data_IF_121743704994
#
_entry.id   IF_121743704994
#
_cell.length_a   1.000
_cell.length_b   1.000
_cell.length_c   1.000
_cell.angle_alpha   90.00
_cell.angle_beta   90.00
_cell.angle_gamma   90.00
#
_symmetry.space_group_name_H-M   'P 1'
#
loop_
_entity.id
_entity.type
_entity.pdbx_description
1 polymer ?
#
# COMPACT_ATOMS: atom_id res chain seq x y z
N UNK A 1 -64.03 28.12 71.93
CA UNK A 1 -62.57 29.03 72.16
C UNK A 1 -61.56 28.35 70.64
N UNK A 2 -61.98 28.65 69.49
CA UNK A 2 -61.83 28.30 67.88
C UNK A 2 -60.80 29.17 67.70
N UNK A 3 -59.71 27.88 67.25
CA UNK A 3 -58.58 28.49 66.68
C UNK A 3 -58.50 29.30 64.96
N UNK A 4 -58.03 30.64 64.65
CA UNK A 4 -58.09 30.93 63.48
C UNK A 4 -56.97 30.55 62.58
N UNK A 5 -57.19 29.74 61.33
CA UNK A 5 -56.32 29.52 60.55
C UNK A 5 -56.23 30.28 59.23
N UNK A 6 -55.43 30.85 59.06
CA UNK A 6 -55.11 32.03 57.77
C UNK A 6 -54.71 31.02 56.37
N UNK A 7 -55.51 31.51 55.17
CA UNK A 7 -55.18 30.86 54.65
C UNK A 7 -53.58 31.07 53.83
N UNK A 8 -53.16 30.27 53.23
CA UNK A 8 -51.46 31.62 52.41
C UNK A 8 -51.48 31.19 50.89
N UNK A 9 -51.42 32.22 50.61
CA UNK A 9 -51.12 32.60 49.09
C UNK A 9 -50.36 31.52 48.31
N UNK A 10 -50.94 31.19 46.82
CA UNK A 10 -50.05 30.31 46.02
C UNK A 10 -49.70 31.72 45.20
N UNK A 11 -48.51 31.20 45.18
CA UNK A 11 -47.58 32.30 44.23
C UNK A 11 -47.49 31.12 42.72
N UNK A 12 -48.43 31.58 41.98
CA UNK A 12 -48.48 31.39 40.03
C UNK A 12 -47.39 31.43 39.72
N UNK A 13 -45.99 30.70 39.49
CA UNK A 13 -44.80 30.64 38.75
C UNK A 13 -44.86 30.18 37.57
N UNK A 14 -45.56 31.37 36.58
CA UNK A 14 -45.50 30.68 35.47
C UNK A 14 -43.92 30.62 34.53
N UNK A 15 -43.28 29.60 34.42
CA UNK A 15 -42.26 29.49 33.92
C UNK A 15 -42.35 29.82 32.30
N UNK A 16 -42.07 30.83 31.74
CA UNK A 16 -41.86 30.70 30.36
C UNK A 16 -40.55 30.07 29.90
N UNK A 17 -40.60 29.07 29.75
CA UNK A 17 -38.92 28.22 28.69
C UNK A 17 -39.68 28.91 27.24
N UNK A 18 -38.72 29.80 27.19
CA UNK A 18 -38.22 30.97 25.87
C UNK A 18 -37.11 29.49 25.45
N UNK A 19 -38.04 28.54 24.17
CA UNK A 19 -37.08 27.95 23.35
C UNK A 19 -36.41 28.42 22.52
N UNK A 20 -34.82 29.03 22.60
CA UNK A 20 -33.92 29.46 21.79
C UNK A 20 -33.69 28.06 21.14
N UNK A 21 -34.55 28.17 19.88
CA UNK A 21 -34.00 27.57 18.57
C UNK A 21 -32.72 28.25 18.31
N UNK A 22 -31.49 27.78 18.65
CA UNK A 22 -30.39 27.54 17.38
C UNK A 22 -30.90 27.31 16.52
N UNK A 23 -30.63 27.75 15.13
CA UNK A 23 -30.48 27.44 14.28
C UNK A 23 -29.26 26.47 14.00
N UNK A 24 -29.60 25.02 13.65
CA UNK A 24 -28.55 24.23 13.97
C UNK A 24 -27.39 25.15 12.65
N UNK A 25 -26.15 25.76 12.94
CA UNK A 25 -25.53 26.04 11.24
C UNK A 25 -24.83 24.61 11.10
N UNK A 26 -25.73 24.45 9.69
CA UNK A 26 -24.92 23.25 9.03
C UNK A 26 -23.86 24.01 8.68
N UNK A 27 -22.42 23.22 9.90
CA UNK A 27 -21.22 23.34 9.97
C UNK A 27 -21.10 22.42 8.59
N UNK A 28 -20.46 23.24 6.98
CA UNK A 28 -20.48 22.58 6.08
C UNK A 28 -18.76 21.79 6.34
N UNK A 29 -18.79 20.89 6.66
CA UNK A 29 -18.00 19.97 6.98
C UNK A 29 -17.24 19.59 5.55
N UNK A 30 -16.10 20.29 5.04
CA UNK A 30 -15.57 20.17 4.06
C UNK A 30 -15.07 18.89 4.18
N UNK A 31 -15.51 17.94 3.13
CA UNK A 31 -14.98 16.48 2.69
C UNK A 31 -13.39 16.72 2.44
N UNK A 32 -12.67 16.24 2.97
CA UNK A 32 -10.91 16.22 3.20
C UNK A 32 -11.28 14.76 1.93
N UNK A 33 -11.31 14.62 0.89
CA UNK A 33 -11.76 13.67 0.17
C UNK A 33 -10.67 13.28 0.03
N UNK A 34 -9.88 11.80 -0.93
CA UNK A 34 -9.22 11.48 -1.28
C UNK A 34 -8.63 12.25 -2.75
N UNK A 35 -7.47 12.08 -3.26
CA UNK A 35 -6.96 13.04 -4.08
C UNK A 35 -5.73 11.98 -5.19
N UNK A 36 -5.54 12.41 -6.53
CA UNK A 36 -4.87 11.94 -7.20
C UNK A 36 -3.31 12.32 -6.78
N UNK A 37 -2.68 11.82 -6.09
CA UNK A 37 -1.29 12.35 -5.84
C UNK A 37 -0.26 12.81 -7.37
N UNK A 38 0.38 13.76 -6.76
CA UNK A 38 0.92 14.64 -8.24
C UNK A 38 1.97 13.82 -8.32
N UNK A 39 2.79 13.30 -9.67
CA UNK A 39 3.64 12.44 -9.71
C UNK A 39 4.65 13.71 -9.48
N UNK A 40 5.87 13.23 -8.50
CA UNK A 40 7.28 13.72 -7.84
C UNK A 40 7.84 14.21 -9.19
N UNK A 41 8.40 13.42 -10.51
CA UNK A 41 9.14 13.12 -11.13
C UNK A 41 8.70 13.18 -12.32
N UNK A 42 8.42 14.49 -13.39
CA UNK A 42 8.10 14.89 -14.54
C UNK A 42 7.03 14.64 -14.98
N UNK A 43 6.00 14.39 -13.61
CA UNK A 43 4.23 14.43 -13.78
C UNK A 43 3.64 15.15 -15.28
N UNK A 44 4.02 16.24 -14.83
CA UNK A 44 3.47 17.46 -15.74
C UNK A 44 4.42 17.02 -17.57
N UNK A 45 5.01 16.64 -17.54
CA UNK A 45 5.37 16.18 -18.90
C UNK A 45 5.31 15.10 -19.40
N UNK A 46 4.98 13.86 -18.21
CA UNK A 46 4.46 12.81 -18.75
C UNK A 46 2.95 12.41 -19.38
N UNK A 47 2.42 13.66 -18.71
CA UNK A 47 1.14 13.60 -19.01
C UNK A 47 0.63 14.11 -20.27
N UNK A 48 1.85 15.07 -20.93
CA UNK A 48 2.15 16.14 -22.59
C UNK A 48 2.61 15.05 -23.28
N UNK A 49 3.64 14.18 -22.71
CA UNK A 49 4.32 13.95 -24.09
C UNK A 49 4.44 12.00 -23.72
N UNK A 50 3.88 11.19 -22.35
CA UNK A 50 3.95 10.45 -22.12
C UNK A 50 5.52 9.71 -21.93
N UNK A 51 6.19 8.60 -21.26
CA UNK A 51 7.03 8.31 -20.85
C UNK A 51 7.99 7.72 -22.31
N UNK A 52 8.88 8.41 -22.54
CA UNK A 52 9.66 8.30 -23.41
C UNK A 52 10.39 7.06 -23.63
N UNK A 53 10.10 6.23 -24.68
CA UNK A 53 10.16 4.63 -25.14
C UNK A 53 9.69 3.80 -24.01
N UNK A 54 8.83 4.33 -22.94
CA UNK A 54 7.47 3.34 -22.41
C UNK A 54 6.54 3.62 -22.51
N UNK A 55 5.86 4.62 -22.68
CA UNK A 55 4.06 4.98 -22.71
C UNK A 55 4.18 6.03 -23.71
N UNK A 56 3.04 6.14 -24.80
CA UNK A 56 2.93 6.90 -25.47
C UNK A 56 2.22 7.85 -24.20
N UNK A 57 1.59 9.25 -24.95
CA UNK A 57 1.08 10.39 -24.14
C UNK A 57 -0.48 9.61 -24.26
N UNK A 58 -0.99 8.60 -25.00
CA UNK A 58 -2.72 8.00 -24.41
C UNK A 58 -2.05 6.98 -23.86
N UNK A 59 -1.26 6.14 -24.13
CA UNK A 59 -0.87 5.25 -23.06
C UNK A 59 -0.85 5.63 -21.54
N UNK A 60 -0.07 6.43 -21.21
CA UNK A 60 0.04 7.17 -19.86
C UNK A 60 -1.27 7.77 -19.35
N UNK A 61 -2.02 8.65 -20.05
CA UNK A 61 -2.85 9.14 -19.62
C UNK A 61 -4.46 8.10 -19.36
N UNK A 62 -4.24 6.61 -20.00
CA UNK A 62 -5.26 5.42 -19.72
C UNK A 62 -4.51 4.91 -18.64
N UNK A 63 -3.46 5.10 -18.29
CA UNK A 63 -2.88 4.16 -16.96
C UNK A 63 -2.80 4.86 -15.99
N UNK A 64 -2.34 6.06 -16.15
CA UNK A 64 -2.33 7.18 -15.10
C UNK A 64 -3.60 7.82 -14.94
N UNK A 65 -3.53 8.83 -15.75
CA UNK A 65 -4.49 9.53 -15.69
C UNK A 65 -6.04 9.28 -15.58
N UNK A 66 -6.74 8.78 -16.14
CA UNK A 66 -7.55 8.59 -15.94
C UNK A 66 -8.19 7.07 -15.16
N UNK A 67 -7.55 6.07 -15.41
CA UNK A 67 -7.43 5.00 -14.17
C UNK A 67 -7.40 5.44 -13.09
N UNK A 68 -6.31 6.33 -12.74
CA UNK A 68 -5.45 6.45 -11.28
C UNK A 68 -7.16 7.40 -10.24
N UNK A 69 -7.76 8.25 -11.53
CA UNK A 69 -9.13 9.08 -10.88
C UNK A 69 -10.29 8.22 -11.05
N UNK A 70 -10.36 7.35 -11.70
CA UNK A 70 -11.10 5.94 -11.37
C UNK A 70 -11.34 5.52 -10.34
N UNK A 71 -10.27 4.87 -10.27
CA UNK A 71 -9.37 4.28 -8.94
C UNK A 71 -9.96 5.24 -7.42
N UNK A 72 -9.39 6.26 -7.19
CA UNK A 72 -9.60 7.09 -6.28
C UNK A 72 -11.18 7.87 -5.97
N UNK A 73 -11.96 7.96 -7.32
CA UNK A 73 -13.43 8.22 -7.02
C UNK A 73 -14.14 6.71 -6.46
N UNK A 74 -13.94 5.75 -6.86
CA UNK A 74 -14.43 4.92 -6.72
C UNK A 74 -13.80 4.31 -4.77
N UNK A 75 -12.88 4.77 -4.49
CA UNK A 75 -12.19 4.67 -3.33
C UNK A 75 -12.99 5.63 -2.50
N UNK A 76 -13.40 7.04 -3.05
CA UNK A 76 -14.39 8.07 -2.14
C UNK A 76 -15.75 7.65 -1.86
N UNK A 77 -16.39 7.28 -3.07
CA UNK A 77 -17.59 6.69 -2.81
C UNK A 77 -17.94 5.64 -2.03
N UNK A 78 -16.50 5.00 -1.58
CA UNK A 78 -16.91 3.68 -0.30
C UNK A 78 -16.70 4.05 0.68
N UNK A 79 -16.08 4.87 0.94
CA UNK A 79 -15.09 5.73 2.63
C UNK A 79 -16.49 7.23 2.87
N UNK A 80 -17.11 7.35 2.27
CA UNK A 80 -17.98 8.52 2.54
C UNK A 80 -18.44 8.35 3.44
N UNK A 81 -18.56 8.81 4.51
CA UNK A 81 -19.47 9.32 5.69
C UNK A 81 -18.64 8.27 7.14
N UNK A 82 -17.29 7.86 6.51
CA UNK A 82 -16.95 6.36 7.25
C UNK A 82 -15.33 7.62 7.81
N UNK A 83 -14.73 6.92 9.10
CA UNK A 83 -13.92 7.60 9.52
C UNK A 83 -12.10 7.42 8.56
N UNK A 84 -12.82 6.81 7.36
CA UNK A 84 -11.69 6.60 6.10
C UNK A 84 -11.78 7.54 5.49
N UNK A 85 -12.31 8.69 5.25
CA UNK A 85 -12.92 9.46 4.39
C UNK A 85 -11.60 10.50 4.05
N UNK A 86 -10.83 11.45 5.43
CA UNK A 86 -9.33 12.06 5.50
C UNK A 86 -8.59 11.15 5.94
N UNK A 87 -8.18 9.45 5.13
CA UNK A 87 -6.79 9.58 5.74
C UNK A 87 -6.11 9.24 4.48
N UNK A 88 -4.73 8.83 4.83
CA UNK A 88 -4.12 8.37 3.95
C UNK A 88 -4.23 7.12 3.22
N UNK A 89 -4.31 6.96 2.33
CA UNK A 89 -4.99 6.06 1.60
C UNK A 89 -4.09 4.61 1.90
N UNK A 90 -2.45 4.51 2.35
CA UNK A 90 -1.83 3.59 2.65
C UNK A 90 -2.99 3.31 3.86
N UNK A 91 -3.14 4.02 4.93
CA UNK A 91 -3.74 3.47 6.02
C UNK A 91 -5.12 2.97 5.60
N UNK A 92 -5.77 3.75 4.54
CA UNK A 92 -6.87 2.51 4.50
C UNK A 92 -6.54 1.64 3.88
N UNK A 93 -5.67 1.31 3.11
CA UNK A 93 -5.12 -0.40 2.62
C UNK A 93 -4.87 -1.09 4.15
N UNK A 94 -4.49 -0.73 4.94
CA UNK A 94 -4.00 -1.27 6.44
C UNK A 94 -5.18 -1.91 7.26
N UNK A 95 -5.98 -0.24 7.49
CA UNK A 95 -7.40 -0.34 8.08
C UNK A 95 -8.23 -1.61 8.01
N UNK A 96 -8.29 -1.94 6.26
CA UNK A 96 -9.67 -2.69 5.70
C UNK A 96 -8.78 -3.99 5.03
N UNK A 97 -7.98 -4.12 5.12
CA UNK A 97 -6.86 -5.49 4.90
C UNK A 97 -7.78 -6.59 5.31
N UNK A 98 -7.85 -6.85 6.78
CA UNK A 98 -8.37 -8.15 7.30
C UNK A 98 -9.71 -8.69 7.25
N UNK A 99 -10.99 -7.51 7.17
CA UNK A 99 -12.51 -7.75 7.33
C UNK A 99 -12.80 -7.87 6.27
N UNK A 100 -13.47 -9.07 5.92
CA UNK A 100 -14.01 -9.29 4.40
C UNK A 100 -14.76 -8.14 3.88
N UNK A 101 -15.62 -7.54 4.65
CA UNK A 101 -17.00 -6.60 4.31
C UNK A 101 -16.41 -5.65 3.85
N UNK A 102 -15.02 -5.22 4.15
CA UNK A 102 -14.42 -4.02 3.36
C UNK A 102 -13.42 -4.22 2.66
N UNK A 103 -13.19 -5.91 1.76
CA UNK A 103 -12.64 -6.09 1.05
C UNK A 103 -12.62 -5.52 -1.01
N UNK A 104 -13.73 -5.02 -0.64
CA UNK A 104 -14.20 -3.80 -2.13
C UNK A 104 -13.43 -2.66 -1.65
N UNK A 105 -13.52 -1.95 -0.84
CA UNK A 105 -12.63 -0.45 -0.43
C UNK A 105 -11.01 -1.02 -0.31
N UNK A 106 -10.62 -2.21 0.18
CA UNK A 106 -9.08 -2.48 0.68
C UNK A 106 -9.22 -2.85 -1.00
N UNK A 107 -9.45 -3.06 -2.40
CA UNK A 107 -9.25 -3.76 -3.34
C UNK A 107 -8.87 -1.96 -4.22
N UNK A 108 -9.63 -1.23 -3.84
CA UNK A 108 -9.65 0.15 -4.55
C UNK A 108 -8.30 1.14 -3.87
N UNK A 109 -8.37 0.72 -2.65
CA UNK A 109 -7.16 1.73 -2.05
C UNK A 109 -5.64 1.09 -2.40
N UNK A 110 -5.75 -0.10 -2.22
CA UNK A 110 -4.36 -1.12 -2.43
C UNK A 110 -4.32 -0.69 -4.12
N UNK A 111 -4.85 -0.62 -4.85
CA UNK A 111 -5.33 -0.22 -6.87
C UNK A 111 -4.20 0.99 -6.27
N UNK A 112 -5.20 2.39 -5.94
CA UNK A 112 -4.11 3.20 -6.05
C UNK A 112 -3.13 3.62 -5.33
N UNK A 113 -2.55 2.79 -4.37
CA UNK A 113 -1.31 2.68 -3.72
C UNK A 113 -0.53 2.08 -4.61
N UNK A 114 -0.51 0.93 -4.96
CA UNK A 114 0.31 0.18 -5.98
C UNK A 114 0.77 1.16 -7.13
N UNK A 115 -0.59 1.27 -8.05
CA UNK A 115 -0.68 2.15 -9.23
C UNK A 115 0.21 3.36 -8.70
N UNK A 116 0.23 4.01 -7.96
CA UNK A 116 0.74 5.56 -7.79
C UNK A 116 2.55 5.06 -7.36
N UNK A 117 2.78 3.71 -6.52
CA UNK A 117 4.15 2.99 -6.70
C UNK A 117 4.79 2.74 -7.75
N UNK A 118 4.09 2.41 -9.08
CA UNK A 118 4.86 2.32 -9.73
C UNK A 118 5.22 3.56 -10.84
N UNK A 119 4.22 4.63 -10.77
CA UNK A 119 4.56 5.60 -11.57
C UNK A 119 5.90 6.60 -10.82
N UNK A 120 5.60 6.65 -9.58
CA UNK A 120 6.73 7.70 -8.56
C UNK A 120 8.38 7.16 -8.95
N UNK A 121 8.33 5.69 -9.23
CA UNK A 121 9.33 5.18 -9.86
C UNK A 121 10.11 4.97 -10.97
N UNK A 122 9.47 5.71 -11.81
CA UNK A 122 9.62 6.15 -13.48
C UNK A 122 10.46 7.41 -13.66
N UNK A 123 11.53 7.78 -14.32
CA UNK A 123 12.39 8.54 -14.33
C UNK A 123 11.78 8.76 -16.33
N UNK A 124 12.64 9.92 -17.01
CA UNK A 124 12.75 9.98 -18.47
C UNK A 124 13.79 9.72 -18.47
N UNK A 125 14.67 9.24 -18.47
CA UNK A 125 15.44 8.92 -18.59
C UNK A 125 16.17 7.41 -18.02
N UNK A 126 17.15 6.86 -18.38
CA UNK A 126 17.82 6.16 -17.82
C UNK A 126 18.66 6.67 -16.89
N UNK A 127 18.58 5.80 -15.40
CA UNK A 127 19.52 6.26 -14.27
C UNK A 127 20.06 5.11 -13.60
N UNK A 128 21.40 5.36 -12.96
CA UNK A 128 22.23 3.97 -12.82
C UNK A 128 21.52 3.77 -11.47
N UNK A 129 22.03 2.12 -11.15
CA UNK A 129 21.51 1.63 -9.93
C UNK A 129 22.96 2.35 -8.63
N UNK A 130 22.36 3.19 -7.56
CA UNK A 130 22.97 3.49 -6.48
C UNK A 130 24.14 1.97 -5.83
N UNK A 131 25.66 2.15 -6.23
CA UNK A 131 26.73 1.17 -6.16
C UNK A 131 26.30 0.31 -4.60
N UNK A 132 25.66 0.95 -3.56
CA UNK A 132 25.07 0.33 -2.19
C UNK A 132 24.31 -0.58 -2.22
N UNK A 133 23.06 -0.41 -3.06
CA UNK A 133 22.18 -1.11 -3.82
C UNK A 133 22.75 -2.33 -4.53
N UNK A 134 22.95 -1.79 -5.57
CA UNK A 134 24.06 -2.62 -6.33
C UNK A 134 24.31 -4.17 -5.49
N UNK A 135 25.54 -3.42 -5.32
CA UNK A 135 26.09 -4.83 -3.95
C UNK A 135 25.10 -5.18 -3.09
N UNK A 136 24.53 -4.76 -2.53
CA UNK A 136 23.45 -5.74 -1.75
C UNK A 136 22.39 -6.44 -2.02
N UNK A 137 21.90 -6.28 -3.47
CA UNK A 137 21.22 -7.10 -4.29
C UNK A 137 22.05 -8.39 -4.84
N UNK A 138 23.50 -8.14 -5.52
CA UNK A 138 24.32 -8.78 -5.92
C UNK A 138 24.46 -10.02 -4.66
N UNK A 139 24.97 -9.33 -3.36
CA UNK A 139 25.09 -10.42 -2.33
C UNK A 139 23.63 -11.47 -2.02
N UNK A 140 22.56 -10.91 -2.52
CA UNK A 140 21.14 -11.94 -2.46
C UNK A 140 20.81 -13.10 -3.77
N UNK A 141 21.30 -11.99 -4.98
CA UNK A 141 20.86 -12.79 -6.68
C UNK A 141 21.64 -13.23 -7.10
N UNK A 142 23.49 -12.98 -6.50
CA UNK A 142 24.51 -13.43 -7.39
C UNK A 142 25.55 -12.25 -8.13
N UNK A 143 24.52 -11.83 -8.96
CA UNK A 143 24.34 -10.63 -9.65
C UNK A 143 23.25 -9.92 -10.32
N UNK A 144 23.37 -8.56 -10.57
CA UNK A 144 22.38 -7.69 -11.05
C UNK A 144 21.69 -8.26 -12.47
N UNK A 145 22.33 -8.93 -13.20
CA UNK A 145 21.92 -9.52 -14.68
C UNK A 145 20.86 -10.66 -13.97
N UNK A 146 21.34 -11.29 -13.24
CA UNK A 146 20.53 -12.66 -12.64
C UNK A 146 19.17 -11.98 -11.88
N UNK A 147 19.18 -10.88 -11.19
CA UNK A 147 18.45 -10.48 -10.66
C UNK A 147 17.26 -9.41 -11.33
N UNK A 148 17.71 -8.60 -12.61
CA UNK A 148 16.94 -8.57 -13.31
C UNK A 148 16.55 -9.60 -14.51
N UNK A 149 16.87 -10.58 -14.30
CA UNK A 149 16.64 -12.01 -15.58
C UNK A 149 15.31 -12.06 -14.48
N UNK A 150 15.27 -12.89 -13.07
CA UNK A 150 14.86 -13.37 -12.30
C UNK A 150 13.56 -12.60 -12.16
N UNK A 151 13.47 -11.14 -12.07
CA UNK A 151 12.37 -10.29 -11.45
C UNK A 151 11.55 -10.04 -12.80
N UNK A 152 12.18 -9.69 -14.12
CA UNK A 152 11.22 -9.41 -15.36
C UNK A 152 10.85 -11.07 -15.68
N UNK A 153 11.77 -12.01 -15.65
CA UNK A 153 11.08 -13.63 -15.88
C UNK A 153 9.23 -13.98 -14.65
N UNK A 154 9.94 -13.65 -13.60
CA UNK A 154 8.67 -13.65 -12.53
C UNK A 154 7.43 -12.65 -13.50
N UNK A 155 7.53 -11.45 -13.46
CA UNK A 155 6.46 -10.52 -14.11
C UNK A 155 6.00 -10.88 -15.16
N UNK A 156 6.91 -11.46 -15.91
CA UNK A 156 6.35 -11.87 -17.27
C UNK A 156 5.43 -13.09 -17.38
N UNK A 157 5.97 -14.37 -16.36
CA UNK A 157 4.98 -15.64 -16.13
C UNK A 157 3.92 -14.99 -15.34
N UNK A 158 3.69 -14.05 -14.73
CA UNK A 158 2.69 -13.97 -13.72
C UNK A 158 1.06 -13.94 -14.98
N UNK A 159 0.99 -14.92 -14.71
CA UNK A 159 -0.91 -15.38 -15.66
C UNK A 159 -2.08 -14.07 -15.34
N UNK A 160 -2.24 -12.93 -15.69
CA UNK A 160 -2.81 -11.84 -15.28
C UNK A 160 -2.43 -10.78 -14.97
N UNK A 161 -3.23 -9.84 -14.32
CA UNK A 161 -2.88 -8.79 -14.12
C UNK A 161 -2.65 -8.66 -12.19
N UNK A 162 -1.77 -7.97 -12.01
CA UNK A 162 -1.18 -7.56 -10.72
C UNK A 162 0.28 -6.78 -10.87
N UNK A 163 0.87 -6.88 -9.43
CA UNK A 163 1.84 -6.27 -9.41
C UNK A 163 3.59 -7.19 -8.62
N UNK A 164 4.62 -7.24 -9.49
CA UNK A 164 6.13 -7.30 -8.69
C UNK A 164 6.68 -6.72 -8.20
N UNK A 165 7.21 -6.95 -7.16
CA UNK A 165 7.91 -6.14 -6.13
C UNK A 165 9.32 -6.62 -5.47
N UNK A 166 10.10 -5.42 -5.97
CA UNK A 166 11.37 -6.35 -4.88
C UNK A 166 11.42 -5.40 -3.55
N UNK A 167 11.20 -6.19 -2.45
CA UNK A 167 10.93 -6.49 -0.97
C UNK A 167 12.07 -6.59 -0.09
N UNK A 168 12.60 -5.70 0.90
CA UNK A 168 13.72 -5.97 1.82
C UNK A 168 12.37 -6.91 2.65
N UNK A 169 13.00 -8.02 3.18
CA UNK A 169 12.21 -8.99 4.36
C UNK A 169 13.12 -9.46 5.62
N UNK A 170 12.84 -8.60 6.37
CA UNK A 170 13.54 -8.46 7.69
C UNK A 170 13.13 -9.59 8.39
N UNK A 171 14.11 -10.10 8.79
CA UNK A 171 13.75 -11.52 9.85
C UNK A 171 13.33 -11.14 10.97
N UNK A 172 12.88 -12.21 11.62
CA UNK A 172 11.81 -11.97 12.92
C UNK A 172 13.46 -12.48 13.94
N UNK A 173 13.55 -11.71 15.30
CA UNK A 173 14.35 -11.67 16.05
C UNK A 173 15.72 -11.12 15.78
N UNK A 174 16.03 -10.72 14.82
CA UNK A 174 17.94 -10.74 14.44
C UNK A 174 17.39 -9.03 13.52
N UNK A 175 18.31 -8.24 14.28
CA UNK A 175 18.44 -7.09 14.65
C UNK A 175 19.08 -6.80 13.07
N UNK A 176 18.88 -6.03 12.10
CA UNK A 176 19.72 -5.46 10.85
C UNK A 176 19.62 -6.88 10.44
N UNK A 177 19.32 -8.17 10.27
CA UNK A 177 19.22 -9.06 9.04
C UNK A 177 17.87 -9.25 8.27
N UNK A 178 17.83 -9.24 7.00
CA UNK A 178 17.21 -9.51 6.35
C UNK A 178 17.43 -10.14 4.99
N UNK A 179 16.45 -10.47 3.90
CA UNK A 179 17.08 -10.50 2.50
C UNK A 179 16.09 -9.79 1.46
N UNK A 180 16.98 -9.69 0.26
CA UNK A 180 15.99 -9.43 -0.75
C UNK A 180 15.20 -10.25 -1.19
N UNK A 181 13.68 -10.23 -1.58
CA UNK A 181 12.95 -11.07 -2.35
C UNK A 181 12.14 -10.23 -3.62
N UNK A 182 12.11 -10.82 -4.29
CA UNK A 182 10.68 -10.49 -5.10
C UNK A 182 9.31 -11.44 -4.84
N UNK A 183 8.48 -10.37 -4.39
CA UNK A 183 7.00 -10.73 -4.41
C UNK A 183 6.16 -10.54 -5.61
N UNK A 184 5.42 -11.62 -6.07
CA UNK A 184 4.02 -11.15 -7.40
C UNK A 184 3.35 -10.64 -5.92
N UNK A 185 2.18 -9.82 -6.02
CA UNK A 185 0.94 -9.98 -5.70
C UNK A 185 -0.32 -9.40 -7.08
N UNK A 186 -1.26 -10.55 -6.64
CA UNK A 186 -2.47 -10.34 -7.78
C UNK A 186 -3.04 -9.41 -7.93
N UNK A 187 -3.86 -9.39 -8.89
CA UNK A 187 -5.31 -8.10 -8.79
C UNK A 187 -4.76 -7.24 -8.07
N UNK A 188 -5.19 -6.72 -6.71
CA UNK A 188 -4.85 -6.17 -5.56
C UNK A 188 -4.42 -6.13 -4.69
N UNK A 189 -3.64 -6.95 -4.81
CA UNK A 189 -2.91 -7.67 -3.50
C UNK A 189 -1.66 -6.63 -2.90
N UNK A 190 -1.20 -6.48 -1.73
CA UNK A 190 -0.71 -5.55 -1.04
C UNK A 190 0.35 -6.46 -0.71
N UNK A 191 1.84 -5.62 -0.68
CA UNK A 191 3.21 -6.04 -0.27
C UNK A 191 3.49 -5.31 1.14
N UNK A 192 2.88 -4.80 1.97
CA UNK A 192 2.49 -4.03 3.14
C UNK A 192 2.72 -5.31 4.03
N UNK A 193 3.60 -5.60 4.85
CA UNK A 193 3.59 -6.49 6.39
C UNK A 193 2.06 -6.20 6.58
N UNK A 194 1.45 -5.29 7.40
CA UNK A 194 0.26 -4.92 8.18
C UNK A 194 -0.50 -5.02 7.08
N UNK A 195 -1.01 -5.48 5.79
CA UNK A 195 -2.02 -6.11 5.17
C UNK A 195 -1.54 -7.22 4.54
N UNK A 196 -0.90 -8.23 5.47
CA UNK A 196 -0.49 -9.71 4.89
C UNK A 196 -1.83 -10.30 4.49
N UNK A 197 -2.43 -10.13 5.40
CA UNK A 197 -4.29 -10.36 5.01
C UNK A 197 -4.60 -10.61 3.40
N UNK A 198 -4.07 -9.88 2.84
CA UNK A 198 -4.41 -9.78 1.67
C UNK A 198 -3.26 -9.16 0.97
N UNK A 199 -1.88 -9.97 1.19
CA UNK A 199 -0.82 -10.07 -0.18
C UNK A 199 -1.03 -10.92 -1.23
N UNK A 200 -1.89 -11.54 -1.60
CA UNK A 200 -2.52 -12.41 -2.68
C UNK A 200 -1.16 -12.92 -3.59
N UNK A 201 0.01 -13.87 -3.21
CA UNK A 201 0.91 -13.91 -3.90
C UNK A 201 0.99 -15.09 -4.68
N UNK A 202 -0.23 -15.34 -5.05
CA UNK A 202 -0.27 -16.88 -5.84
C UNK A 202 -1.39 -17.00 -6.76
N UNK A 203 -1.82 -16.99 -7.37
CA UNK A 203 -2.81 -17.97 -8.18
C UNK A 203 -3.78 -18.96 -7.70
N UNK A 204 -3.93 -18.74 -6.83
CA UNK A 204 -5.19 -19.89 -6.33
C UNK A 204 -5.50 -21.22 -7.05
N UNK A 205 -6.32 -20.52 -8.32
CA UNK A 205 -6.35 -21.59 -9.49
C UNK A 205 -5.41 -22.65 -9.93
N UNK A 206 -4.40 -22.17 -9.59
CA UNK A 206 -2.97 -23.15 -10.60
C UNK A 206 -2.46 -23.46 -8.69
N UNK A 207 -2.43 -23.27 -7.96
CA UNK A 207 -1.87 -24.11 -6.83
C UNK A 207 -2.81 -25.17 -6.38
N UNK A 208 -1.91 -26.13 -6.03
CA UNK A 208 -2.19 -27.28 -5.51
C UNK A 208 -1.36 -27.48 -4.32
N UNK A 209 -1.49 -28.72 -3.11
CA UNK A 209 -0.75 -28.73 -2.02
C UNK A 209 0.94 -29.07 -2.38
N UNK A 210 1.11 -29.47 -3.66
CA UNK A 210 2.44 -29.97 -3.79
C UNK A 210 3.26 -28.93 -5.09
N UNK A 211 1.89 -27.86 -5.12
CA UNK A 211 2.52 -26.30 -6.20
C UNK A 211 3.36 -25.60 -5.22
N UNK A 212 4.42 -25.71 -5.32
CA UNK A 212 5.76 -24.31 -4.68
C UNK A 212 4.99 -23.13 -5.42
N UNK A 213 4.51 -22.57 -4.70
CA UNK A 213 3.97 -21.45 -5.10
C UNK A 213 4.30 -19.82 -3.68
N UNK A 214 5.97 -20.08 -3.62
CA UNK A 214 5.77 -18.64 -3.08
C UNK A 214 5.88 -18.68 -2.08
N UNK A 215 5.58 -19.39 -1.03
CA UNK A 215 5.88 -19.74 0.55
C UNK A 215 6.25 -21.03 0.43
N UNK A 216 6.85 -21.35 1.73
CA UNK A 216 7.18 -22.48 1.94
C UNK A 216 5.77 -23.09 2.89
N UNK A 217 5.08 -24.34 2.56
CA UNK A 217 4.17 -24.76 2.94
C UNK A 217 4.57 -25.24 4.87
N UNK A 218 5.24 -24.92 5.07
CA UNK A 218 5.06 -24.28 6.73
C UNK A 218 4.63 -22.39 7.17
N UNK A 219 4.96 -21.73 6.32
CA UNK A 219 5.15 -20.35 6.48
C UNK A 219 2.99 -20.38 5.67
N UNK A 220 2.44 -20.66 4.84
CA UNK A 220 1.16 -21.14 4.74
C UNK A 220 0.57 -21.60 5.83
N UNK A 221 0.67 -22.59 6.60
CA UNK A 221 0.24 -23.40 7.57
C UNK A 221 0.27 -22.14 8.35
N UNK A 222 1.56 -21.42 9.18
CA UNK A 222 1.52 -20.22 10.39
C UNK A 222 0.82 -19.51 9.86
N UNK A 223 0.22 -18.64 8.83
CA UNK A 223 -0.73 -17.64 8.12
C UNK A 223 -2.35 -18.12 8.48
N UNK A 224 -2.84 -19.36 8.34
CA UNK A 224 -3.96 -19.77 8.05
C UNK A 224 -4.74 -20.57 9.60
N UNK A 225 -3.73 -20.33 10.58
CA UNK A 225 -3.94 -20.51 11.73
C UNK A 225 -4.65 -19.38 12.35
N UNK A 226 -5.85 -19.03 13.03
CA UNK A 226 -6.39 -18.24 13.72
C UNK A 226 -5.78 -18.24 15.02
N UNK A 227 -4.96 -17.33 15.10
CA UNK A 227 -4.76 -17.13 16.87
C UNK A 227 -5.58 -16.27 17.58
N UNK A 228 -5.48 -16.95 18.49
CA UNK A 228 -7.19 -16.44 19.52
C UNK A 228 -6.73 -14.46 20.14
N UNK A 229 -7.65 -14.09 20.33
CA UNK A 229 -8.16 -12.48 20.48
C UNK A 229 -7.53 -12.42 22.13
N UNK A 230 -6.58 -12.95 22.60
CA UNK A 230 -6.55 -12.58 24.07
C UNK A 230 -4.80 -12.57 24.56
N UNK A 231 -4.18 -11.77 24.79
CA UNK A 231 -2.53 -11.65 25.14
C UNK A 231 -2.03 -10.46 24.38
N UNK A 232 -0.79 -10.85 24.35
CA UNK A 232 0.39 -9.82 23.91
C UNK A 232 0.31 -9.31 22.50
N UNK A 233 -0.74 -9.93 21.51
CA UNK A 233 -1.15 -9.65 20.44
C UNK A 233 -2.50 -8.64 20.36
N UNK A 234 -3.02 -8.20 21.50
CA UNK A 234 -4.49 -7.98 21.74
C UNK A 234 -4.78 -6.42 21.40
N UNK A 235 -5.93 -5.46 20.96
CA UNK A 235 -5.80 -4.68 20.78
C UNK A 235 -5.26 -3.32 21.39
N UNK A 236 -4.76 -3.89 22.74
CA UNK A 236 -3.96 -2.72 24.12
C UNK A 236 -2.67 -3.07 24.08
N UNK A 237 -2.15 -3.72 23.38
CA UNK A 237 -0.66 -3.94 23.02
C UNK A 237 0.38 -2.47 23.29
N UNK A 238 1.14 -2.07 23.69
CA UNK A 238 1.95 -1.37 23.35
C UNK A 238 3.13 -1.90 22.71
N UNK A 239 3.28 -2.71 22.10
CA UNK A 239 4.69 -3.64 21.23
C UNK A 239 3.92 -3.09 19.51
N UNK A 240 4.98 -2.58 18.73
CA UNK A 240 4.61 -2.50 17.58
C UNK A 240 4.04 -3.58 17.02
N UNK A 241 2.88 -3.45 16.71
CA UNK A 241 1.73 -4.78 16.15
C UNK A 241 2.51 -5.01 14.99
N UNK A 242 3.33 -6.29 14.63
CA UNK A 242 3.83 -6.97 14.02
C UNK A 242 2.94 -7.74 13.25
N UNK A 243 2.83 -7.68 12.14
CA UNK A 243 2.20 -9.04 11.37
C UNK A 243 2.58 -9.95 11.82
N UNK A 244 1.33 -10.93 12.18
CA UNK A 244 1.12 -12.37 12.12
C UNK A 244 2.13 -13.34 11.49
N UNK A 245 3.55 -13.55 11.98
CA UNK A 245 4.50 -14.29 11.17
C UNK A 245 6.04 -13.43 11.65
N UNK A 246 5.74 -12.41 12.21
CA UNK A 246 7.14 -11.59 13.12
C UNK A 246 7.71 -10.90 11.49
N UNK A 247 8.00 -11.16 10.41
CA UNK A 247 8.98 -10.33 9.15
C UNK A 247 7.80 -8.96 9.03
N UNK A 248 9.15 -8.19 9.01
CA UNK A 248 8.24 -7.05 8.64
C UNK A 248 9.17 -6.90 7.12
N UNK A 249 8.27 -7.01 5.78
CA UNK A 249 8.54 -6.52 4.26
C UNK A 249 8.49 -4.85 4.17
N UNK A 250 9.20 -4.52 3.50
CA UNK A 250 9.33 -2.78 2.94
C UNK A 250 9.26 -3.42 1.50
N UNK A 251 8.43 -2.48 0.48
CA UNK A 251 8.44 -2.46 -0.82
C UNK A 251 9.17 -1.51 -1.27
N UNK A 252 10.28 -1.67 -2.41
CA UNK A 252 11.05 -0.96 -2.69
C UNK A 252 11.64 -0.09 -4.43
N UNK A 253 10.78 -1.49 -5.05
CA UNK A 253 10.11 -1.23 -6.67
C UNK A 253 9.14 -1.96 -6.97
N UNK A 254 8.46 -1.60 -7.64
CA UNK A 254 7.23 -2.22 -8.20
C UNK A 254 6.98 -2.00 -9.41
N UNK A 255 6.58 -3.06 -10.08
CA UNK A 255 6.49 -3.49 -12.02
C UNK A 255 4.66 -3.71 -12.06
N UNK A 256 3.67 -2.42 -12.72
CA UNK A 256 2.60 -2.55 -12.91
C UNK A 256 2.70 -3.64 -14.40
N UNK A 257 1.80 -4.96 -14.45
CA UNK A 257 1.45 -5.65 -15.07
C UNK A 257 0.47 -5.82 -15.44
N UNK A 258 -0.87 -5.12 -14.92
CA UNK A 258 -1.98 -4.72 -15.62
C UNK A 258 -2.49 -4.00 -17.08
N UNK A 259 -3.22 -4.78 -17.60
CA UNK A 259 -3.42 -4.72 -18.91
C UNK A 259 -3.46 -3.52 -19.51
N UNK A 260 -4.32 -2.58 -19.23
CA UNK A 260 -4.85 -1.30 -19.52
C UNK A 260 -2.95 0.10 -19.28
N UNK A 261 -2.43 -0.65 -18.53
CA UNK A 261 -1.07 -0.07 -18.65
C UNK A 261 -0.15 -0.21 -19.85
N UNK A 262 0.04 -1.59 -20.66
CA UNK A 262 1.09 -1.47 -21.69
C UNK A 262 0.29 -2.28 -22.66
N UNK A 263 -1.08 -2.69 -23.06
CA UNK A 263 -1.86 -3.28 -24.08
C UNK A 263 -1.48 -2.44 -25.07
N UNK A 264 -1.77 -0.56 -24.68
CA UNK A 264 -2.39 0.66 -25.64
C UNK A 264 -1.19 0.61 -26.17
N UNK A 265 0.44 0.65 -25.68
CA UNK A 265 1.55 0.85 -26.47
C UNK A 265 2.09 -0.23 -27.21
N UNK A 266 1.74 -1.07 -26.70
CA UNK A 266 2.65 -2.88 -26.69
C UNK A 266 1.73 -3.96 -27.25
N UNK A 267 0.27 -3.62 -27.72
CA UNK A 267 -0.63 -4.52 -27.74
C UNK A 267 -0.66 -6.17 -27.26
N UNK A 268 -1.29 -6.64 -27.45
CA UNK A 268 -1.76 -8.35 -26.59
C UNK A 268 -0.38 -9.39 -26.30
N UNK A 269 0.44 -9.07 -27.23
CA UNK A 269 1.69 -9.95 -27.43
C UNK A 269 2.74 -9.15 -26.27
N UNK A 270 2.97 -7.50 -26.12
CA UNK A 270 3.96 -7.00 -26.30
C UNK A 270 4.21 -6.82 -24.47
N UNK A 271 3.83 -7.55 -23.73
CA UNK A 271 4.23 -7.59 -22.10
C UNK A 271 5.53 -7.93 -21.57
N UNK A 272 6.45 -8.56 -22.65
CA UNK A 272 7.89 -8.98 -22.38
C UNK A 272 8.91 -7.67 -22.76
N UNK A 273 7.84 -6.89 -23.60
CA UNK A 273 8.94 -6.00 -24.59
C UNK A 273 8.91 -4.76 -23.35
N UNK A 274 7.21 -4.94 -23.17
CA UNK A 274 7.16 -3.57 -22.03
C UNK A 274 7.71 -3.22 -20.75
N UNK A 275 8.43 -4.89 -20.54
CA UNK A 275 8.97 -5.41 -19.06
C UNK A 275 10.87 -4.34 -19.46
N UNK A 276 10.66 -4.82 -20.46
CA UNK A 276 12.39 -4.73 -20.73
C UNK A 276 12.67 -3.55 -20.63
N UNK A 277 11.35 -2.28 -21.62
CA UNK A 277 11.51 -1.26 -21.71
C UNK A 277 11.27 -0.43 -20.31
N UNK A 278 10.64 -0.81 -19.12
CA UNK A 278 10.06 -0.38 -18.28
C UNK A 278 11.40 -0.35 -17.30
N UNK A 279 12.28 -1.42 -17.30
CA UNK A 279 13.45 -1.64 -16.56
C UNK A 279 14.92 -0.36 -16.82
N UNK A 280 14.55 -0.07 -18.07
CA UNK A 280 15.10 1.29 -18.45
C UNK A 280 15.08 2.73 -18.55
N UNK A 281 13.64 2.81 -17.73
CA UNK A 281 13.19 4.01 -16.55
C UNK A 281 12.79 4.03 -15.70
N UNK A 282 13.58 2.98 -14.64
CA UNK A 282 13.09 2.78 -13.60
C UNK A 282 13.72 4.43 -13.24
N UNK A 283 13.64 4.82 -11.64
CA UNK A 283 14.42 5.78 -11.26
C UNK A 283 15.10 5.19 -9.97
N UNK A 284 15.75 4.86 -10.17
CA UNK A 284 16.81 4.41 -9.22
C UNK A 284 16.92 5.03 -7.68
N UNK A 285 17.05 6.82 -8.33
CA UNK A 285 16.99 7.85 -6.80
C UNK A 285 16.40 7.76 -6.24
N UNK A 286 15.19 7.27 -6.73
CA UNK A 286 13.23 7.17 -5.67
C UNK A 286 13.91 5.77 -5.10
N UNK A 287 14.22 4.94 -6.08
CA UNK A 287 13.80 3.88 -5.42
C UNK A 287 14.83 3.69 -4.19
N UNK A 288 16.06 4.17 -4.08
CA UNK A 288 16.79 4.25 -3.15
C UNK A 288 16.41 5.01 -1.99
N UNK A 289 15.73 6.13 -1.81
CA UNK A 289 14.36 6.80 -1.00
C UNK A 289 13.73 5.74 0.21
N UNK A 290 13.71 4.52 -0.98
CA UNK A 290 12.59 3.05 -0.37
C UNK A 290 13.54 2.69 0.34
N UNK A 291 14.66 2.26 0.13
CA UNK A 291 15.48 1.58 0.34
C UNK A 291 16.02 1.91 1.95
N UNK A 292 15.62 0.35 3.05
CA UNK A 292 16.27 1.03 4.36
C UNK A 292 17.44 0.49 4.08
N UNK A 293 18.29 1.14 5.64
CA UNK A 293 19.59 1.00 5.94
C UNK A 293 20.20 -0.22 5.95
N UNK A 294 19.24 -0.94 6.65
CA UNK A 294 19.59 -2.46 7.25
C UNK A 294 19.60 -2.89 6.27
N UNK A 295 19.43 -2.86 5.19
CA UNK A 295 19.25 -3.43 3.71
C UNK A 295 20.46 -2.85 3.42
N UNK A 296 21.41 -2.12 3.23
CA UNK A 296 22.82 -1.37 2.55
C UNK A 296 23.59 -2.58 3.61
N UNK A 297 23.60 -3.08 4.27
CA UNK A 297 24.75 -3.21 5.53
C UNK A 297 25.42 -2.41 5.93
N UNK A 298 24.84 -1.08 6.13
CA UNK A 298 25.39 0.34 6.93
C UNK A 298 25.79 0.19 8.12
N UNK A 299 25.01 -0.54 8.71
CA UNK A 299 24.77 -0.30 10.41
C UNK A 299 26.34 -0.66 11.14
N UNK A 300 27.24 0.26 11.08
CA UNK A 300 28.41 -0.05 12.49
C UNK A 300 27.51 0.27 13.22
N UNK A 301 27.67 -0.95 14.00
CA UNK A 301 27.10 -0.61 15.81
C UNK A 301 27.58 1.10 16.05
N UNK A 302 26.54 1.75 16.85
CA UNK A 302 27.41 2.59 17.76
C UNK A 302 28.48 2.15 18.87
N UNK A 303 29.31 2.81 18.53
CA UNK A 303 30.51 2.54 19.37
C UNK A 303 29.89 2.82 20.87
N UNK A 304 29.04 1.74 21.75
CA UNK A 304 29.06 2.41 23.22
C UNK A 304 30.75 2.89 23.69
N UNK A 305 30.89 3.59 24.50
CA UNK A 305 31.84 3.76 24.72
C UNK A 305 31.99 3.15 26.19
N UNK A 306 33.30 2.13 26.16
CA UNK A 306 33.44 1.25 27.48
C UNK A 306 33.72 2.01 28.45
N UNK A 307 32.99 1.77 29.12
CA UNK A 307 32.67 2.70 30.79
C UNK A 307 33.96 1.49 31.36
#
# INVERSE_FOLDING_TARGET
MILARLPRPQLLLRALQRSSQQPLERVLQRRALHSVPPLTNFGSEFEKHGIPGLLSPNGFKTAWTEYQQLVIRQLNDKVAGTTLEDGLVRNVVVQTAREPLFAATFNYASMAFNNHFFFQNIADKETPIPTELAESLTTTFSSLDIFQAEFLATADAMFGPGFVWLVWHRQPDAFNKGSWKILPTYLAGSPLSDAHWRQQPVDMNTQNADSIGGLSGADHARQSQVQNTVGVMGQYSNLRKRAPGGADVTPVLCVNTWEHVWVPDWGVAGKRAFLEAWWQRINWNEVRAFVPEDALGTNRRPAYPRS
#
